data_IF_015965206492
#
_entry.id   IF_015965206492
#
_cell.length_a   1.000
_cell.length_b   1.000
_cell.length_c   1.000
_cell.angle_alpha   90.00
_cell.angle_beta   90.00
_cell.angle_gamma   90.00
#
_symmetry.space_group_name_H-M   'P 1'
#
loop_
_entity.id
_entity.type
_entity.pdbx_description
1 polymer ?
#
# COMPACT_ATOMS: atom_id res chain seq x y z
N UNK A 1 -3.53 15.15 -19.88
CA UNK A 1 -3.73 13.35 -19.48
C UNK A 1 -2.44 13.23 -18.92
N UNK A 2 -0.87 13.22 -19.79
CA UNK A 2 0.42 12.57 -19.19
C UNK A 2 1.14 12.95 -18.08
N UNK A 3 0.13 13.81 -17.47
CA UNK A 3 0.80 14.83 -16.73
C UNK A 3 0.43 14.02 -15.62
N UNK A 4 -1.13 14.24 -15.13
CA UNK A 4 -1.67 13.78 -14.41
C UNK A 4 -1.61 12.10 -13.39
N UNK A 5 -1.55 11.42 -14.92
CA UNK A 5 -0.99 9.84 -14.83
C UNK A 5 0.49 9.91 -14.48
N UNK A 6 1.43 10.57 -14.66
CA UNK A 6 3.04 10.46 -14.27
C UNK A 6 2.66 10.87 -12.56
N UNK A 7 2.17 12.31 -12.54
CA UNK A 7 2.00 12.60 -11.00
C UNK A 7 1.43 11.32 -10.00
N UNK A 8 0.58 10.98 -10.20
CA UNK A 8 -0.16 10.14 -9.87
C UNK A 8 0.98 8.48 -9.54
N UNK A 9 1.46 8.51 -10.63
CA UNK A 9 2.47 7.44 -10.28
C UNK A 9 3.35 7.28 -9.56
N UNK A 10 3.57 8.75 -9.07
CA UNK A 10 5.08 9.15 -8.05
C UNK A 10 3.97 9.34 -6.60
N UNK A 11 3.11 9.57 -6.57
CA UNK A 11 2.77 10.00 -5.78
C UNK A 11 1.92 8.82 -4.55
N UNK A 12 1.79 8.79 -3.32
CA UNK A 12 1.21 7.84 -2.62
C UNK A 12 -0.15 8.15 -2.44
N UNK A 13 -1.09 7.28 -2.42
CA UNK A 13 -2.11 7.14 -2.61
C UNK A 13 -3.00 6.05 -3.50
N UNK A 14 -4.32 6.22 -3.63
CA UNK A 14 -4.97 5.55 -5.09
C UNK A 14 -4.97 5.84 -6.37
N UNK A 15 -3.95 5.15 -7.05
CA UNK A 15 -3.65 6.08 -8.17
C UNK A 15 -4.65 5.99 -9.36
N UNK A 16 -6.03 5.51 -9.03
CA UNK A 16 -7.21 4.93 -10.35
C UNK A 16 -7.84 6.64 -9.49
N UNK A 17 -7.98 6.78 -8.20
CA UNK A 17 -8.19 7.95 -7.51
C UNK A 17 -8.12 9.41 -7.80
N UNK A 18 -6.50 9.10 -7.70
CA UNK A 18 -5.98 10.44 -8.76
C UNK A 18 -5.98 11.00 -9.88
N UNK A 19 -5.77 9.69 -10.40
CA UNK A 19 -5.95 10.07 -12.35
C UNK A 19 -7.32 10.38 -12.26
N UNK A 20 -8.86 9.92 -11.57
CA UNK A 20 -10.25 10.44 -11.90
C UNK A 20 -10.37 11.94 -11.40
N UNK A 21 -9.66 12.03 -10.40
CA UNK A 21 -9.51 13.77 -9.62
C UNK A 21 -8.75 14.41 -10.39
N UNK A 22 -7.72 14.20 -11.15
CA UNK A 22 -7.28 15.43 -11.80
C UNK A 22 -7.66 15.50 -13.33
N UNK A 23 -8.68 14.86 -14.15
CA UNK A 23 -9.41 14.89 -15.08
C UNK A 23 -10.23 15.58 -14.25
N UNK A 24 -10.93 15.13 -13.47
CA UNK A 24 -12.05 16.48 -12.49
C UNK A 24 -11.94 17.79 -12.47
N UNK A 25 -10.44 18.03 -12.27
CA UNK A 25 -10.28 18.73 -11.72
C UNK A 25 -9.31 19.86 -13.02
N UNK A 26 -9.27 19.12 -14.05
CA UNK A 26 -9.41 20.15 -15.21
C UNK A 26 -10.76 20.58 -15.89
N UNK A 27 -11.75 19.55 -15.80
CA UNK A 27 -13.43 19.67 -15.93
C UNK A 27 -13.96 20.94 -15.36
N UNK A 28 -14.01 21.24 -13.81
CA UNK A 28 -14.69 21.91 -12.73
C UNK A 28 -13.50 22.52 -11.62
N UNK A 29 -12.73 22.26 -12.23
CA UNK A 29 -11.52 23.04 -10.65
C UNK A 29 -11.76 21.49 -9.65
N UNK A 30 -11.50 22.35 -8.68
CA UNK A 30 -11.32 21.96 -6.60
C UNK A 30 -12.46 20.98 -6.67
N UNK A 31 -14.18 21.27 -7.19
CA UNK A 31 -15.63 20.84 -7.13
C UNK A 31 -15.21 19.06 -7.92
N UNK A 32 -14.48 19.72 -9.10
CA UNK A 32 -14.30 18.60 -10.22
C UNK A 32 -13.13 17.56 -9.61
N UNK A 33 -12.53 18.00 -8.96
CA UNK A 33 -11.43 16.97 -8.13
C UNK A 33 -11.94 15.94 -7.27
N UNK A 34 -13.18 16.61 -6.31
CA UNK A 34 -13.44 15.68 -5.70
C UNK A 34 -14.60 14.67 -6.01
N UNK A 35 -15.59 15.27 -6.87
CA UNK A 35 -16.42 14.51 -7.75
C UNK A 35 -15.50 13.41 -8.32
N UNK A 36 -14.80 13.29 -9.14
CA UNK A 36 -14.26 12.42 -9.89
C UNK A 36 -13.77 11.65 -8.86
N UNK A 37 -12.65 12.29 -7.70
CA UNK A 37 -12.38 10.70 -6.46
C UNK A 37 -13.78 10.15 -6.16
N UNK A 38 -14.51 10.40 -5.68
CA UNK A 38 -15.65 10.36 -5.64
C UNK A 38 -16.20 9.40 -6.60
N UNK A 39 -16.50 9.63 -7.36
CA UNK A 39 -17.32 8.72 -8.33
C UNK A 39 -16.43 7.64 -8.92
N UNK A 40 -14.97 7.76 -8.73
CA UNK A 40 -13.94 6.45 -8.87
C UNK A 40 -14.59 5.46 -7.82
N UNK A 41 -14.33 6.04 -6.74
CA UNK A 41 -13.94 5.02 -5.60
C UNK A 41 -15.43 4.82 -4.97
N UNK A 42 -16.65 5.46 -4.74
CA UNK A 42 -17.77 5.24 -4.11
C UNK A 42 -18.34 3.68 -4.14
N UNK A 43 -18.23 3.59 -5.74
CA UNK A 43 -19.26 2.20 -6.21
C UNK A 43 -18.63 0.76 -5.55
N UNK A 44 -17.53 0.72 -5.67
CA UNK A 44 -16.77 -0.31 -5.08
C UNK A 44 -17.06 0.03 -3.67
N UNK A 45 -16.58 1.05 -3.17
CA UNK A 45 -16.93 0.66 -1.33
C UNK A 45 -18.49 0.25 -0.91
N UNK A 46 -18.96 0.93 -1.53
CA UNK A 46 -20.61 0.51 -1.12
C UNK A 46 -20.79 -1.20 -1.53
N UNK A 47 -19.96 -1.27 -2.41
CA UNK A 47 -19.91 -3.44 -2.91
C UNK A 47 -19.17 -3.54 -1.63
N UNK A 48 -18.09 -3.44 -1.16
CA UNK A 48 -17.24 -3.22 0.18
C UNK A 48 -17.83 -4.03 0.75
N UNK A 49 -18.50 -3.03 1.05
CA UNK A 49 -19.36 -2.67 2.56
C UNK A 49 -20.40 -3.67 2.82
N UNK A 50 -21.26 -3.68 1.59
CA UNK A 50 -22.56 -4.43 1.43
C UNK A 50 -21.93 -6.04 1.54
N UNK A 51 -21.21 -6.22 1.03
CA UNK A 51 -20.88 -7.90 1.00
C UNK A 51 -20.36 -8.10 2.48
N UNK A 52 -19.39 -7.33 3.41
CA UNK A 52 -18.91 -7.00 4.33
C UNK A 52 -20.12 -7.48 5.40
N UNK A 53 -21.14 -6.75 5.42
CA UNK A 53 -22.16 -6.79 6.26
C UNK A 53 -22.95 -8.35 5.62
N UNK A 54 -23.15 -9.17 4.58
CA UNK A 54 -23.34 -10.02 3.93
C UNK A 54 -22.75 -11.52 4.68
N UNK A 55 -21.48 -11.16 4.77
CA UNK A 55 -20.55 -12.03 5.51
C UNK A 55 -20.65 -12.54 6.61
N UNK A 56 -20.70 -11.83 7.75
CA UNK A 56 -21.13 -11.30 9.51
C UNK A 56 -22.09 -12.26 9.38
N UNK A 57 -22.87 -12.68 8.37
CA UNK A 57 -24.54 -13.23 8.38
C UNK A 57 -24.41 -14.72 8.02
N UNK A 58 -23.23 -15.40 7.61
CA UNK A 58 -23.12 -16.38 6.96
C UNK A 58 -22.65 -17.47 7.78
N UNK A 59 -22.81 -18.52 7.51
CA UNK A 59 -22.92 -19.96 8.44
C UNK A 59 -21.08 -20.16 7.79
N UNK A 60 -21.14 -21.24 8.82
CA UNK A 60 -19.36 -22.09 9.24
C UNK A 60 -18.98 -22.59 7.38
N UNK A 61 -19.79 -23.08 7.40
CA UNK A 61 -20.08 -23.83 5.69
C UNK A 61 -19.67 -23.12 4.20
N UNK A 62 -20.32 -21.68 4.59
CA UNK A 62 -20.10 -20.90 3.59
C UNK A 62 -19.00 -20.04 4.16
N UNK A 63 -18.42 -19.81 5.05
CA UNK A 63 -17.69 -19.48 5.39
C UNK A 63 -15.75 -20.52 5.11
N UNK A 64 -16.24 -22.10 5.40
CA UNK A 64 -15.21 -22.65 4.66
C UNK A 64 -14.89 -21.92 3.38
N UNK A 65 -15.63 -21.98 2.58
CA UNK A 65 -15.86 -21.96 0.82
C UNK A 65 -15.26 -20.44 0.43
N UNK A 66 -15.23 -19.53 1.67
CA UNK A 66 -14.98 -18.47 1.08
C UNK A 66 -13.16 -18.08 1.97
N UNK A 67 -12.92 -19.02 2.52
CA UNK A 67 -11.72 -19.11 2.53
C UNK A 67 -11.15 -19.95 1.45
N UNK A 68 -11.36 -20.89 0.84
CA UNK A 68 -10.90 -21.95 -0.19
C UNK A 68 -11.30 -20.44 -1.19
N UNK A 69 -12.18 -19.55 -1.74
CA UNK A 69 -12.15 -18.36 -2.85
C UNK A 69 -11.21 -17.38 -2.81
N UNK A 70 -10.32 -17.13 -1.25
CA UNK A 70 -9.40 -16.16 -0.80
C UNK A 70 -8.25 -16.88 -1.36
N UNK A 71 -7.64 -17.96 -0.96
CA UNK A 71 -6.69 -18.90 -1.64
C UNK A 71 -6.54 -18.33 -3.05
N UNK A 72 -7.56 -18.45 -3.93
CA UNK A 72 -7.38 -18.56 -5.35
C UNK A 72 -6.98 -17.10 -5.96
N UNK A 73 -7.88 -16.21 -5.07
CA UNK A 73 -8.05 -15.16 -4.80
C UNK A 73 -5.48 -14.48 -4.73
N UNK A 74 -5.42 -14.56 -3.49
CA UNK A 74 -4.03 -14.58 -3.30
C UNK A 74 -3.52 -15.62 -4.71
N UNK A 75 -3.31 -16.00 -4.71
CA UNK A 75 -3.02 -16.69 -5.77
C UNK A 75 -2.73 -15.65 -7.44
N UNK A 76 -3.80 -15.14 -7.61
CA UNK A 76 -3.98 -14.35 -8.65
C UNK A 76 -3.32 -12.73 -8.46
N UNK A 77 -3.44 -12.58 -7.31
CA UNK A 77 -2.69 -11.38 -7.01
C UNK A 77 -1.17 -11.78 -6.89
N UNK A 78 -1.00 -12.67 -6.49
CA UNK A 78 0.81 -13.20 -6.12
C UNK A 78 1.30 -12.61 -7.95
N UNK A 79 0.43 -13.47 -8.67
CA UNK A 79 0.69 -13.58 -10.46
C UNK A 79 0.87 -11.76 -10.89
N UNK A 80 -0.18 -11.31 -10.31
CA UNK A 80 0.23 -9.51 -10.90
C UNK A 80 1.25 -8.78 -10.05
N UNK A 81 1.44 -8.95 -8.87
CA UNK A 81 2.70 -8.41 -8.06
C UNK A 81 3.90 -8.80 -8.92
N UNK A 82 4.02 -10.28 -9.32
CA UNK A 82 5.27 -11.08 -9.78
C UNK A 82 5.21 -10.49 -11.39
N UNK A 83 3.84 -10.16 -12.02
CA UNK A 83 4.45 -9.57 -13.22
C UNK A 83 4.77 -8.03 -13.27
N UNK A 84 4.41 -7.56 -12.36
CA UNK A 84 4.66 -6.12 -11.88
C UNK A 84 6.04 -5.92 -11.95
N UNK A 85 6.64 -6.70 -10.88
CA UNK A 85 8.14 -6.41 -10.95
C UNK A 85 9.17 -7.05 -11.79
N UNK A 86 8.66 -7.83 -12.35
CA UNK A 86 9.10 -8.73 -13.94
C UNK A 86 9.27 -7.60 -14.78
N UNK A 87 8.24 -6.79 -15.44
CA UNK A 87 7.90 -5.60 -16.05
C UNK A 87 8.40 -4.28 -15.55
N UNK A 88 8.86 -4.05 -14.33
CA UNK A 88 9.52 -2.93 -13.86
C UNK A 88 11.07 -3.23 -14.46
N UNK A 89 11.61 -4.44 -14.07
CA UNK A 89 12.93 -5.07 -14.44
C UNK A 89 13.44 -4.86 -15.94
N UNK A 90 12.14 -5.73 -16.70
CA UNK A 90 12.34 -5.37 -17.81
C UNK A 90 12.49 -3.71 -18.96
N UNK A 91 11.85 -3.02 -18.15
CA UNK A 91 11.39 -1.83 -18.56
C UNK A 91 12.59 -0.96 -18.48
N UNK A 92 13.93 -1.20 -18.05
CA UNK A 92 14.87 -0.71 -17.69
C UNK A 92 16.04 -1.36 -19.20
N UNK A 93 16.24 -0.70 -20.42
CA UNK A 93 17.03 -0.85 -21.86
C UNK A 93 18.66 -0.76 -21.16
N UNK A 94 19.49 -0.69 -20.51
CA UNK A 94 20.25 -0.22 -19.82
C UNK A 94 21.16 -1.45 -19.25
N UNK A 95 21.70 -2.27 -19.53
CA UNK A 95 22.31 -3.21 -18.51
C UNK A 95 22.44 -3.17 -16.80
N UNK A 96 23.81 -1.64 -17.09
CA UNK A 96 23.88 -1.39 -15.72
C UNK A 96 22.90 -0.72 -14.88
N UNK A 97 22.32 -0.55 -15.65
CA UNK A 97 21.34 0.39 -14.93
C UNK A 97 20.18 -0.68 -14.22
N UNK A 98 19.81 -1.40 -15.24
CA UNK A 98 19.30 -3.21 -14.64
C UNK A 98 19.97 -3.71 -13.50
N UNK A 99 20.99 -4.11 -13.93
CA UNK A 99 21.93 -4.59 -12.47
C UNK A 99 21.34 -3.07 -11.18
N UNK A 100 21.71 -2.59 -11.51
CA UNK A 100 21.56 -1.34 -10.21
C UNK A 100 19.84 -1.80 -9.43
N UNK A 101 19.10 -1.32 -10.81
CA UNK A 101 17.73 -1.97 -10.34
C UNK A 101 17.50 -2.85 -9.27
N UNK A 102 18.07 -4.24 -10.14
CA UNK A 102 17.80 -5.49 -9.57
C UNK A 102 18.56 -5.68 -7.90
N UNK A 103 19.40 -5.27 -7.81
CA UNK A 103 20.47 -4.88 -6.62
C UNK A 103 19.81 -4.54 -5.85
N UNK A 104 18.36 -3.63 -5.86
CA UNK A 104 18.00 -2.30 -4.84
C UNK A 104 16.45 -3.19 -4.60
N UNK A 105 16.04 -3.56 -5.58
CA UNK A 105 14.75 -4.76 -5.50
C UNK A 105 15.42 -5.88 -3.95
N UNK A 106 16.25 -6.46 -4.33
CA UNK A 106 17.03 -7.44 -3.82
C UNK A 106 17.18 -6.94 -2.52
N UNK A 107 17.81 -6.01 -2.24
CA UNK A 107 18.42 -5.40 -0.96
C UNK A 107 17.24 -4.67 -0.29
N UNK A 108 16.38 -4.26 -0.88
CA UNK A 108 14.77 -3.95 -0.19
C UNK A 108 13.94 -5.22 0.17
N UNK A 109 13.86 -5.98 -0.75
CA UNK A 109 13.50 -7.35 -0.16
C UNK A 109 13.88 -8.15 1.05
N UNK A 110 15.07 -8.41 1.41
CA UNK A 110 15.98 -8.50 2.48
C UNK A 110 15.30 -7.84 3.59
N UNK A 111 15.84 -6.55 3.48
CA UNK A 111 15.46 -5.87 4.43
C UNK A 111 13.73 -5.88 5.23
N UNK A 112 12.74 -6.03 4.28
CA UNK A 112 11.53 -5.80 5.00
C UNK A 112 10.96 -7.32 5.00
N UNK A 113 11.59 -8.56 4.09
CA UNK A 113 11.02 -9.83 4.40
C UNK A 113 10.84 -10.59 5.06
N UNK A 114 12.10 -10.16 5.89
CA UNK A 114 12.42 -11.08 7.20
C UNK A 114 11.17 -11.56 8.04
N UNK A 115 10.51 -10.56 8.78
CA UNK A 115 9.34 -11.41 9.83
C UNK A 115 8.48 -12.29 8.96
N UNK A 116 8.28 -12.38 7.47
CA UNK A 116 7.26 -12.90 7.00
C UNK A 116 7.78 -14.28 6.56
N UNK A 117 9.10 -14.15 6.21
CA UNK A 117 10.12 -15.31 5.57
C UNK A 117 10.31 -16.25 6.61
N UNK A 118 10.71 -15.89 8.34
CA UNK A 118 10.52 -16.62 8.87
C UNK A 118 9.39 -17.72 9.79
N UNK A 119 8.01 -16.68 9.27
CA UNK A 119 7.10 -17.44 9.53
C UNK A 119 6.58 -18.57 8.29
N UNK A 120 7.31 -19.14 7.30
CA UNK A 120 7.22 -19.69 6.64
C UNK A 120 7.79 -21.22 6.74
N UNK A 121 8.61 -20.65 6.85
CA UNK A 121 9.75 -22.03 8.39
C UNK A 121 9.36 -22.35 9.49
N UNK A 122 9.61 -23.69 9.88
CA UNK A 122 9.22 -23.61 11.45
C UNK A 122 10.34 -23.84 11.85
N UNK A 123 10.26 -23.04 13.30
CA UNK A 123 10.99 -22.58 14.10
C UNK A 123 10.91 -20.93 14.78
N UNK A 124 10.71 -20.21 16.27
CA UNK A 124 10.50 -19.54 17.09
C UNK A 124 11.78 -18.63 17.24
N UNK A 125 12.14 -18.23 15.78
CA UNK A 125 13.07 -17.08 14.95
C UNK A 125 12.64 -15.81 14.64
N UNK A 126 13.10 -15.42 15.34
CA UNK A 126 12.60 -13.39 14.97
C UNK A 126 14.16 -13.01 14.25
N UNK A 127 13.30 -12.29 12.93
CA UNK A 127 14.42 -11.85 12.25
C UNK A 127 15.25 -10.22 13.03
N UNK A 128 16.32 -10.28 12.97
CA UNK A 128 16.95 -9.12 13.50
C UNK A 128 17.31 -8.22 12.82
N UNK A 129 16.93 -7.90 11.58
CA UNK A 129 17.28 -6.71 10.72
C UNK A 129 16.13 -6.55 9.94
N UNK A 130 14.93 -6.91 9.96
CA UNK A 130 13.72 -6.39 9.58
C UNK A 130 13.22 -5.42 9.71
N UNK A 131 13.30 -4.65 8.96
CA UNK A 131 12.04 -3.30 8.79
C UNK A 131 10.86 -2.91 8.36
N UNK A 132 10.02 -2.30 9.10
CA UNK A 132 8.70 -2.12 8.72
C UNK A 132 9.12 -1.10 7.06
N UNK A 133 8.02 -1.75 6.63
CA UNK A 133 7.85 -1.06 5.31
C UNK A 133 7.97 0.31 5.43
N UNK A 134 7.42 1.73 5.97
CA UNK A 134 7.39 2.93 6.58
C UNK A 134 8.72 2.65 6.32
N UNK A 135 9.86 2.54 7.48
CA UNK A 135 11.28 3.00 7.90
C UNK A 135 11.76 2.51 6.63
N UNK A 136 11.76 1.24 5.49
CA UNK A 136 12.44 1.20 4.18
C UNK A 136 12.18 2.67 3.26
N UNK A 137 11.05 3.34 3.12
CA UNK A 137 10.67 4.68 2.72
C UNK A 137 11.30 6.03 3.26
N UNK A 138 11.48 6.10 4.52
CA UNK A 138 12.18 6.96 5.31
C UNK A 138 13.74 7.35 4.86
N UNK A 139 14.42 5.85 5.15
CA UNK A 139 15.87 5.47 4.31
C UNK A 139 15.81 6.23 2.88
N UNK A 140 14.86 5.21 2.05
CA UNK A 140 15.13 5.77 0.79
C UNK A 140 14.98 7.19 0.17
N UNK A 141 13.87 7.75 0.77
CA UNK A 141 13.77 9.53 1.01
C UNK A 141 14.45 10.48 1.13
N UNK A 142 15.70 9.88 2.52
CA UNK A 142 16.75 10.54 2.77
C UNK A 142 17.92 10.32 1.80
N UNK A 143 18.41 8.63 1.18
CA UNK A 143 19.35 8.68 0.64
C UNK A 143 18.81 9.78 -0.97
N UNK A 144 17.74 9.80 -1.35
CA UNK A 144 16.96 10.37 -2.49
C UNK A 144 16.99 11.82 -2.41
N UNK A 145 16.90 12.20 -1.50
CA UNK A 145 17.12 13.97 -1.42
C UNK A 145 18.23 14.67 -0.52
N UNK A 146 18.91 14.02 0.20
CA UNK A 146 20.13 14.20 0.43
C UNK A 146 21.70 14.12 -0.65
N UNK A 147 21.57 12.73 -1.21
CA UNK A 147 22.58 12.39 -2.27
C UNK A 147 22.64 13.37 -3.33
N UNK A 148 21.00 13.61 -3.81
CA UNK A 148 20.59 14.44 -5.22
C UNK A 148 21.60 13.71 -6.51
N UNK A 149 21.64 12.41 -6.53
CA UNK A 149 22.49 11.74 -7.75
C UNK A 149 24.21 12.55 -7.91
N UNK A 150 24.59 13.57 -6.82
CA UNK A 150 25.94 14.04 -7.00
C UNK A 150 27.03 13.30 -5.64
N UNK A 151 27.18 12.09 -6.17
CA UNK A 151 27.91 11.41 -4.89
C UNK A 151 29.44 11.94 -4.89
N UNK A 152 29.66 12.69 -3.13
CA UNK A 152 31.22 12.76 -3.22
C UNK A 152 31.18 11.85 -1.96
N UNK A 153 32.61 11.34 -1.79
CA UNK A 153 32.94 10.54 -0.87
C UNK A 153 32.51 11.07 0.43
N UNK A 154 32.71 12.27 1.36
CA UNK A 154 31.71 12.84 2.26
C UNK A 154 30.30 12.56 2.45
N UNK A 155 29.42 12.71 1.33
CA UNK A 155 28.00 12.21 1.46
C UNK A 155 27.94 10.83 1.26
N UNK A 156 28.33 10.00 0.67
CA UNK A 156 28.50 8.51 1.17
C UNK A 156 28.54 8.33 2.58
N UNK A 157 29.78 8.29 2.91
CA UNK A 157 29.98 8.00 4.57
C UNK A 157 28.63 8.84 5.34
N UNK A 158 28.43 9.97 5.22
CA UNK A 158 27.09 10.40 5.88
C UNK A 158 25.75 9.57 5.83
N UNK A 159 25.65 9.47 4.19
CA UNK A 159 24.67 8.24 4.07
C UNK A 159 24.77 7.39 4.57
N UNK A 160 25.94 6.34 4.36
CA UNK A 160 26.24 4.68 4.88
C UNK A 160 25.70 4.91 6.65
N UNK A 161 26.76 5.89 7.68
CA UNK A 161 26.54 5.88 8.91
C UNK A 161 25.09 6.61 9.10
N UNK A 162 24.18 7.25 8.34
CA UNK A 162 22.94 7.53 8.98
C UNK A 162 21.79 6.45 8.48
N UNK A 163 21.86 6.16 7.35
CA UNK A 163 21.06 4.87 7.45
C UNK A 163 21.59 3.41 8.36
N UNK A 164 22.86 3.13 8.75
CA UNK A 164 23.03 2.21 9.21
C UNK A 164 22.68 2.30 11.03
N UNK A 165 22.88 3.49 11.36
CA UNK A 165 22.11 4.03 12.53
C UNK A 165 20.80 3.72 12.89
N UNK A 166 19.93 4.15 11.54
CA UNK A 166 18.72 4.33 11.23
C UNK A 166 18.09 3.19 11.54
N UNK A 167 19.08 1.95 10.88
CA UNK A 167 18.57 0.25 10.44
C UNK A 167 18.54 -0.03 11.92
N UNK A 168 19.80 -0.28 12.61
CA UNK A 168 19.85 -0.45 13.64
C UNK A 168 19.14 0.16 15.42
N UNK A 169 18.64 1.43 15.30
CA UNK A 169 17.39 1.81 15.58
C UNK A 169 15.81 1.05 15.61
N UNK A 170 16.09 0.88 14.44
CA UNK A 170 14.18 0.38 13.47
C UNK A 170 14.14 -0.58 13.31
N UNK A 171 14.98 -1.57 13.45
CA UNK A 171 15.18 -2.97 13.08
C UNK A 171 14.68 -3.88 14.10
N UNK A 172 13.89 -4.84 14.04
CA UNK A 172 13.16 -5.77 14.87
C UNK A 172 13.52 -6.70 16.22
N UNK A 173 15.00 -6.42 15.61
CA UNK A 173 15.70 -6.66 17.32
C UNK A 173 16.11 -5.75 18.16
N UNK A 174 15.84 -4.11 17.87
CA UNK A 174 16.02 -3.04 18.69
C UNK A 174 17.19 -3.04 19.28
N UNK A 175 18.55 -3.31 18.44
CA UNK A 175 19.60 -3.34 18.95
C UNK A 175 19.85 -1.96 19.88
N UNK A 176 19.34 -0.71 19.25
CA UNK A 176 19.71 0.40 19.51
C UNK A 176 17.98 0.70 20.22
N UNK A 177 17.45 0.65 21.84
CA UNK A 177 16.64 1.00 22.13
C UNK A 177 16.17 2.68 22.71
N UNK A 178 17.18 3.19 22.45
CA UNK A 178 17.19 4.72 23.63
C UNK A 178 16.51 5.39 22.38
N UNK A 179 15.23 6.17 23.01
CA UNK A 179 14.39 6.82 22.20
C UNK A 179 14.86 7.90 21.93
N UNK A 180 16.05 8.89 23.06
CA UNK A 180 16.76 9.88 22.32
C UNK A 180 17.59 9.48 21.01
N UNK A 181 18.09 8.46 20.81
CA UNK A 181 18.94 8.35 19.59
C UNK A 181 18.36 8.46 18.49
N UNK A 182 16.82 7.29 18.51
CA UNK A 182 15.97 7.49 17.69
C UNK A 182 15.48 8.39 16.84
N UNK A 183 15.13 9.60 17.86
CA UNK A 183 14.95 10.91 17.85
C UNK A 183 15.99 11.76 17.26
N UNK A 184 16.59 11.63 17.25
CA UNK A 184 18.32 12.46 17.27
C UNK A 184 18.44 11.42 15.46
N UNK A 185 18.64 10.90 15.16
CA UNK A 185 18.94 10.20 13.92
C UNK A 185 17.97 10.95 12.95
N UNK A 186 16.51 10.58 13.15
CA UNK A 186 15.02 11.16 12.61
C UNK A 186 15.16 12.51 12.13
N UNK A 187 15.84 13.53 13.14
CA UNK A 187 15.97 14.95 13.24
C UNK A 187 17.17 14.90 12.08
N UNK A 188 18.04 14.47 12.11
CA UNK A 188 19.11 14.27 11.47
C UNK A 188 18.94 14.36 9.65
N UNK A 189 18.40 12.76 9.99
CA UNK A 189 18.14 12.82 8.69
C UNK A 189 16.81 13.74 7.71
N UNK A 190 15.89 14.50 8.76
CA UNK A 190 15.23 15.54 7.77
C UNK A 190 15.81 16.94 7.41
N UNK A 191 16.67 16.97 8.45
CA UNK A 191 17.65 18.36 8.48
C UNK A 191 18.34 18.14 6.91
N UNK A 192 19.41 16.89 7.17
CA UNK A 192 20.29 16.92 5.67
C UNK A 192 19.01 16.34 4.71
N UNK A 193 17.96 16.02 4.66
CA UNK A 193 17.06 15.75 3.56
C UNK A 193 16.48 17.60 3.06
N UNK A 194 15.96 17.90 3.91
CA UNK A 194 15.91 19.49 3.41
C UNK A 194 16.71 20.20 3.00
N UNK A 195 18.01 19.67 3.81
CA UNK A 195 19.41 20.69 3.06
C UNK A 195 19.76 20.58 1.77
N UNK A 196 19.63 19.41 1.46
CA UNK A 196 19.70 18.85 0.30
C UNK A 196 18.61 19.35 -1.14
N UNK A 197 17.17 19.23 -0.78
CA UNK A 197 16.19 20.12 -1.20
C UNK A 197 16.88 21.60 -1.58
N UNK A 198 17.25 22.50 -0.40
CA UNK A 198 17.74 23.81 -0.76
C UNK A 198 18.77 24.17 -1.69
N UNK A 199 19.62 23.15 -1.37
CA UNK A 199 20.87 22.91 -2.72
C UNK A 199 20.78 22.87 -4.02
N UNK A 200 19.35 22.33 -3.78
CA UNK A 200 19.13 21.89 -5.45
C UNK A 200 18.31 22.93 -6.29
N UNK A 201 17.20 23.74 -4.71
CA UNK A 201 16.54 25.00 -5.59
C UNK A 201 17.99 26.22 -5.95
N UNK A 202 18.67 26.25 -4.90
CA UNK A 202 19.93 27.21 -5.30
C UNK A 202 20.54 27.09 -6.75
N UNK A 203 20.96 26.06 -7.20
CA UNK A 203 21.60 25.20 -8.08
C UNK A 203 21.12 25.88 -9.71
N UNK A 204 20.15 26.53 -9.77
CA UNK A 204 19.68 27.42 -11.00
C UNK A 204 18.00 27.14 -11.39
N UNK A 205 17.42 27.77 -10.22
CA UNK A 205 15.62 27.53 -10.40
C UNK A 205 15.03 29.13 -10.47
N UNK A 206 14.35 29.14 -11.66
CA UNK A 206 13.02 30.72 -11.56
C UNK A 206 11.98 29.97 -10.98
N UNK A 207 11.63 30.47 -10.10
CA UNK A 207 10.07 29.74 -9.28
C UNK A 207 8.70 30.10 -10.65
N UNK A 208 8.37 29.22 -10.94
CA UNK A 208 6.77 29.48 -12.07
C UNK A 208 5.87 29.36 -11.50
N UNK A 209 5.15 30.92 -11.47
CA UNK A 209 3.71 31.09 -11.49
C UNK A 209 3.03 30.44 -9.82
N UNK A 210 3.59 31.68 -8.84
CA UNK A 210 2.91 31.74 -7.65
C UNK A 210 1.05 31.16 -7.87
N UNK A 211 0.62 32.13 -8.40
CA UNK A 211 -0.75 31.75 -8.88
C UNK A 211 -1.39 30.40 -8.83
N UNK A 212 -0.76 29.08 -9.41
CA UNK A 212 -0.92 27.87 -9.09
C UNK A 212 -0.79 27.51 -7.75
N UNK A 213 -0.14 27.79 -7.09
CA UNK A 213 0.35 27.26 -5.69
C UNK A 213 -1.04 27.53 -4.73
N UNK A 214 -2.13 28.92 -5.27
CA UNK A 214 -3.27 28.98 -4.44
C UNK A 214 -4.18 28.30 -4.58
N UNK A 215 -3.92 27.74 -6.04
CA UNK A 215 -5.11 26.61 -6.96
C UNK A 215 -5.00 25.71 -5.75
N UNK A 216 -3.82 25.20 -5.63
CA UNK A 216 -3.31 23.94 -4.64
C UNK A 216 -4.25 24.08 -3.17
N UNK A 217 -3.68 25.15 -2.58
CA UNK A 217 -4.52 25.24 -1.25
C UNK A 217 -5.68 25.14 -1.18
N UNK A 218 -6.51 25.60 -1.99
CA UNK A 218 -7.66 25.71 -2.42
C UNK A 218 -8.54 24.19 -2.70
N UNK A 219 -7.92 23.33 -3.09
CA UNK A 219 -8.04 21.79 -3.46
C UNK A 219 -7.92 21.20 -2.21
N UNK A 220 -6.83 21.39 -1.59
CA UNK A 220 -6.33 20.66 -0.24
C UNK A 220 -7.40 21.29 1.16
N UNK A 221 -7.89 22.46 1.07
CA UNK A 221 -8.88 22.71 2.41
C UNK A 221 -10.06 22.44 1.82
N UNK A 222 -10.65 22.31 0.63
CA UNK A 222 -11.92 21.79 -0.03
C UNK A 222 -12.10 20.01 0.42
N UNK A 223 -10.54 19.30 -0.12
CA UNK A 223 -10.39 17.94 0.57
C UNK A 223 -10.63 17.82 2.32
N UNK A 224 -10.10 18.72 2.85
CA UNK A 224 -10.38 18.42 4.32
C UNK A 224 -11.59 18.96 4.90
N UNK A 225 -12.39 19.98 4.29
CA UNK A 225 -13.72 20.44 4.79
C UNK A 225 -14.64 19.00 4.42
N UNK A 226 -14.52 18.68 3.35
CA UNK A 226 -15.09 16.85 3.14
C UNK A 226 -14.67 16.22 4.11
N UNK A 227 -13.47 15.59 4.33
CA UNK A 227 -13.02 14.73 5.42
C UNK A 227 -13.78 14.88 6.58
N UNK A 228 -13.91 16.14 7.17
CA UNK A 228 -14.44 16.29 8.51
C UNK A 228 -16.01 16.61 8.35
N UNK A 229 -16.37 17.12 7.53
CA UNK A 229 -17.94 16.87 7.77
C UNK A 229 -18.30 15.24 6.96
N UNK A 230 -17.91 14.31 6.67
CA UNK A 230 -17.99 12.91 6.81
C UNK A 230 -17.75 12.18 8.01
N UNK A 231 -16.87 12.50 8.41
CA UNK A 231 -16.23 11.96 9.36
C UNK A 231 -16.90 12.36 10.95
N UNK A 232 -17.64 13.49 10.80
CA UNK A 232 -18.36 13.93 12.38
C UNK A 232 -19.42 13.10 12.47
N UNK A 233 -19.66 11.88 11.83
CA UNK A 233 -21.10 11.06 12.43
C UNK A 233 -19.78 9.95 13.55
N UNK A 234 -19.08 9.89 13.24
CA UNK A 234 -18.12 8.86 13.84
C UNK A 234 -17.17 9.55 14.68
N UNK A 235 -17.29 10.97 14.57
CA UNK A 235 -16.06 11.51 16.10
C UNK A 235 -17.10 11.80 17.07
N UNK A 236 -18.33 12.30 16.85
CA UNK A 236 -19.46 12.66 17.78
C UNK A 236 -20.10 11.12 18.69
N UNK A 237 -20.00 10.29 17.51
CA UNK A 237 -20.82 9.15 18.65
C UNK A 237 -19.39 7.92 19.10
N UNK A 238 -18.11 8.13 18.76
CA UNK A 238 -17.55 7.64 19.32
C UNK A 238 -16.17 8.20 18.95
N UNK A 239 -15.52 8.55 20.28
CA UNK A 239 -13.66 9.61 20.54
C UNK A 239 -13.02 8.72 19.87
N UNK A 240 -13.09 7.29 20.38
CA UNK A 240 -11.95 6.07 19.98
C UNK A 240 -11.61 6.57 18.55
N UNK A 241 -12.30 6.42 17.87
CA UNK A 241 -12.35 6.46 16.12
C UNK A 241 -11.31 7.68 15.80
N UNK A 242 -10.78 8.65 16.78
CA UNK A 242 -9.95 9.63 16.11
C UNK A 242 -8.76 8.82 15.62
N UNK A 243 -8.25 7.60 16.97
CA UNK A 243 -6.89 6.84 16.43
C UNK A 243 -6.80 6.12 15.38
N UNK A 244 -8.26 5.56 14.95
CA UNK A 244 -8.32 5.28 13.04
C UNK A 244 -8.17 6.25 12.45
N UNK A 245 -8.66 7.39 12.49
CA UNK A 245 -8.59 8.81 11.45
C UNK A 245 -6.98 9.08 10.75
N UNK A 246 -6.32 9.51 12.25
CA UNK A 246 -5.32 9.47 12.10
C UNK A 246 -4.13 8.21 11.57
N UNK A 247 -4.28 7.20 11.94
CA UNK A 247 -3.79 5.75 11.17
C UNK A 247 -4.14 5.48 9.82
N UNK A 248 -5.54 6.15 9.24
CA UNK A 248 -5.87 5.64 8.40
C UNK A 248 -5.39 7.09 7.22
N UNK A 249 -5.29 8.08 7.87
CA UNK A 249 -4.55 8.99 6.82
C UNK A 249 -3.00 8.56 6.66
N UNK A 250 -2.18 8.26 7.94
CA UNK A 250 -0.99 8.01 7.24
C UNK A 250 -0.85 6.94 6.89
N UNK A 251 -1.88 5.44 6.84
CA UNK A 251 -1.76 4.49 5.87
C UNK A 251 -1.53 5.14 4.57
N UNK A 252 -2.64 5.73 4.24
CA UNK A 252 -3.06 6.06 3.07
C UNK A 252 -1.66 6.81 2.00
N UNK A 253 -1.26 8.34 3.11
CA UNK A 253 -0.33 8.62 2.38
C UNK A 253 0.83 7.59 2.51
N UNK A 254 0.78 6.83 2.74
CA UNK A 254 2.06 6.04 2.70
C UNK A 254 1.94 4.84 1.63
N UNK A 255 1.30 4.66 1.07
CA UNK A 255 0.43 4.24 0.28
C UNK A 255 1.15 4.13 -1.48
N UNK A 256 2.90 3.59 -1.20
CA UNK A 256 3.11 3.71 -2.47
C UNK A 256 3.14 2.51 -3.78
N UNK A 257 2.90 2.65 -4.84
CA UNK A 257 3.22 1.23 -5.36
C UNK A 257 1.94 1.05 -6.05
N UNK A 258 0.50 1.47 -5.35
CA UNK A 258 -0.62 0.69 -6.39
C UNK A 258 -1.82 0.30 -5.15
N UNK A 259 -2.69 -0.15 -5.54
CA UNK A 259 -3.41 -0.77 -4.37
C UNK A 259 -3.53 -1.93 -3.47
N UNK A 260 -2.65 -2.90 -4.20
CA UNK A 260 -2.28 -4.24 -3.60
C UNK A 260 -1.09 -4.11 -2.93
N UNK A 261 -0.08 -3.19 -3.14
CA UNK A 261 0.70 -2.43 -2.01
C UNK A 261 0.33 -2.03 -0.85
N UNK A 262 -0.42 -1.22 -0.96
CA UNK A 262 -1.37 -1.03 0.43
C UNK A 262 -1.96 -1.98 1.65
N UNK A 263 -2.32 -3.33 1.42
CA UNK A 263 -2.61 -4.00 2.03
C UNK A 263 -1.47 -4.64 3.40
N UNK A 264 -0.02 -4.58 2.91
CA UNK A 264 0.95 -4.02 3.57
C UNK A 264 1.00 -3.21 4.59
N UNK A 265 0.84 -1.84 3.98
CA UNK A 265 0.74 -0.96 5.16
C UNK A 265 -0.52 -0.76 5.84
N UNK A 266 -1.71 -1.32 5.66
CA UNK A 266 -2.82 -1.77 6.50
C UNK A 266 -2.62 -2.87 7.06
N UNK A 267 -1.65 -3.85 7.00
CA UNK A 267 -1.42 -4.61 7.87
C UNK A 267 -0.68 -4.22 9.17
N UNK A 268 0.44 -3.53 8.62
CA UNK A 268 1.45 -3.19 9.52
C UNK A 268 0.58 -1.64 10.31
N UNK A 269 -0.40 -1.47 10.22
CA UNK A 269 -0.78 0.07 10.85
C UNK A 269 -2.27 -0.77 11.54
N UNK A 270 -3.26 -1.79 11.22
CA UNK A 270 -4.42 -1.88 11.79
C UNK A 270 -4.60 -3.26 12.38
N UNK A 271 -3.74 -4.05 11.44
CA UNK A 271 -4.19 -5.67 12.25
C UNK A 271 -2.60 -6.23 13.01
N UNK A 272 -1.49 -5.28 13.03
CA UNK A 272 -0.30 -5.20 13.98
C UNK A 272 -0.35 -4.83 15.48
N UNK A 273 -1.39 -3.65 15.30
CA UNK A 273 -1.90 -2.65 16.09
C UNK A 273 -2.81 -3.57 16.81
N UNK A 274 -3.41 -4.43 16.81
CA UNK A 274 -4.81 -4.74 16.95
C UNK A 274 -6.02 -4.27 16.95
N UNK A 275 -6.32 -3.38 15.66
CA UNK A 275 -7.61 -2.68 15.62
C UNK A 275 -8.71 -3.76 14.68
N UNK A 276 -8.06 -4.46 14.37
CA UNK A 276 -8.94 -5.18 13.58
C UNK A 276 -7.81 -7.08 13.33
N UNK A 277 -8.76 -7.87 13.75
CA UNK A 277 -8.05 -9.33 13.45
C UNK A 277 -7.70 -10.21 12.36
N UNK A 278 -6.37 -10.52 12.33
CA UNK A 278 -6.48 -11.19 11.24
C UNK A 278 -6.94 -12.11 10.43
N UNK A 279 -8.45 -12.69 11.13
CA UNK A 279 -9.18 -13.55 9.96
C UNK A 279 -10.01 -12.32 9.94
N UNK A 280 -10.46 -11.34 10.19
CA UNK A 280 -11.12 -10.21 9.46
C UNK A 280 -10.78 -9.37 8.20
N UNK A 281 -9.60 -9.28 8.10
CA UNK A 281 -8.75 -8.38 6.94
C UNK A 281 -8.26 -9.84 6.05
N UNK A 282 -7.26 -10.71 6.52
CA UNK A 282 -7.08 -11.12 5.21
C UNK A 282 -7.73 -12.15 5.13
N UNK A 283 -9.16 -12.88 5.32
CA UNK A 283 -10.01 -14.14 5.40
C UNK A 283 -11.30 -13.50 4.62
N UNK A 284 -11.71 -12.37 5.02
CA UNK A 284 -12.78 -11.50 4.95
C UNK A 284 -12.61 -10.13 3.83
N UNK A 285 -12.18 -9.02 4.18
CA UNK A 285 -11.57 -7.58 3.84
C UNK A 285 -10.86 -8.12 2.67
N UNK A 286 -9.34 -8.53 2.40
CA UNK A 286 -8.90 -8.33 1.75
C UNK A 286 -9.45 -9.34 0.42
N UNK A 287 -9.74 -10.30 0.10
CA UNK A 287 -10.20 -11.17 -0.68
C UNK A 287 -11.22 -10.03 -1.08
N UNK A 288 -12.31 -9.44 -0.85
CA UNK A 288 -13.09 -8.39 -1.04
C UNK A 288 -12.70 -7.73 -1.95
N UNK A 289 -11.65 -6.59 -1.25
CA UNK A 289 -11.10 -5.06 -1.81
C UNK A 289 -10.56 -6.05 -3.25
N UNK A 290 -10.28 -7.04 -3.07
CA UNK A 290 -8.98 -7.24 -4.80
C UNK A 290 -10.20 -7.89 -5.45
N UNK A 291 -11.25 -8.37 -5.53
CA UNK A 291 -12.19 -8.83 -6.66
C UNK A 291 -12.88 -7.61 -6.92
N UNK A 292 -14.06 -6.26 -5.74
CA UNK A 292 -14.28 -6.19 -6.36
C UNK A 292 -13.85 -4.84 -7.04
N UNK A 293 -14.94 -4.24 -8.19
CA UNK A 293 -13.92 -3.00 -8.40
C UNK A 293 -13.72 -2.04 -7.95
N UNK A 294 -13.06 -0.84 -7.94
CA UNK A 294 -12.63 0.64 -7.73
C UNK A 294 -11.27 0.56 -7.06
N UNK A 295 -10.81 1.57 -6.19
CA UNK A 295 -9.62 1.43 -5.45
C UNK A 295 -9.64 0.60 -4.45
N UNK A 296 -8.54 -0.21 -3.86
CA UNK A 296 -8.31 -0.85 -2.72
C UNK A 296 -8.33 -0.22 -2.10
N UNK A 297 -7.16 0.86 -2.22
CA UNK A 297 -6.93 1.40 -0.32
C UNK A 297 -8.51 2.40 0.33
N UNK A 298 -9.53 2.92 -0.61
CA UNK A 298 -10.85 3.42 -0.16
C UNK A 298 -11.56 2.12 0.07
N UNK A 299 -11.65 1.16 -0.57
CA UNK A 299 -12.06 -0.42 0.30
C UNK A 299 -11.70 -0.87 1.38
N UNK A 300 -10.61 -0.91 1.57
CA UNK A 300 -9.81 -1.37 2.68
C UNK A 300 -10.47 -0.65 4.01
N UNK A 301 -9.69 0.80 4.10
CA UNK A 301 -9.68 1.87 4.80
C UNK A 301 -11.52 2.22 5.54
N UNK A 302 -12.86 1.73 4.14
CA UNK A 302 -14.04 1.88 4.68
C UNK A 302 -14.33 0.38 4.92
N UNK A 303 -13.84 -0.68 5.06
CA UNK A 303 -13.64 -1.79 5.95
C UNK A 303 -13.07 -2.05 6.93
N UNK A 304 -11.96 -1.89 7.47
CA UNK A 304 -11.10 -1.47 8.46
C UNK A 304 -12.14 -1.01 9.22
N UNK A 305 -12.55 0.46 8.63
CA UNK A 305 -13.61 1.29 9.75
C UNK A 305 -14.80 0.51 10.14
N UNK A 306 -15.25 -0.07 9.32
CA UNK A 306 -17.05 -1.02 9.51
C UNK A 306 -16.54 -1.66 10.72
N UNK A 307 -15.28 -2.84 11.29
CA UNK A 307 -15.39 -3.92 11.46
C UNK A 307 -14.86 -2.78 13.05
N UNK A 308 -13.95 -1.97 12.87
CA UNK A 308 -13.55 -1.28 14.57
C UNK A 308 -15.18 -0.46 14.44
N UNK A 309 -16.11 0.19 13.86
CA UNK A 309 -17.01 0.80 14.03
C UNK A 309 -18.15 -0.23 14.62
N UNK A 310 -18.42 -1.53 14.07
CA UNK A 310 -19.09 -2.44 14.66
C UNK A 310 -18.45 -2.76 15.97
N UNK A 311 -17.32 -3.15 15.87
CA UNK A 311 -16.70 -3.73 17.45
C UNK A 311 -16.74 -2.68 18.83
N UNK A 312 -17.06 -1.23 18.67
CA UNK A 312 -17.07 -0.31 19.27
C UNK A 312 -18.31 -0.14 19.44
N UNK A 313 -19.52 -0.09 18.76
CA UNK A 313 -20.99 -0.11 18.80
C UNK A 313 -21.79 -1.08 19.15
N UNK A 314 -21.48 -2.63 18.26
CA UNK A 314 -21.97 -3.56 18.44
C UNK A 314 -23.28 -2.87 17.98
N UNK A 315 -23.18 -2.21 16.57
CA UNK A 315 -24.52 -2.02 15.94
C UNK A 315 -24.03 -1.92 14.17
N UNK A 316 -24.58 -2.19 13.29
CA UNK A 316 -24.53 -1.94 12.01
C UNK A 316 -24.55 -0.42 11.39
N UNK A 317 -25.19 0.26 11.95
CA UNK A 317 -25.35 1.59 11.84
C UNK A 317 -23.81 2.34 12.32
N UNK A 318 -23.13 1.98 13.89
CA UNK A 318 -21.95 2.65 13.86
C UNK A 318 -20.84 1.52 13.35
N UNK A 319 -21.10 0.73 12.31
CA UNK A 319 -19.97 0.09 11.79
C UNK A 319 -19.97 1.05 10.31
N UNK A 320 -21.28 1.71 9.99
CA UNK A 320 -21.57 2.34 8.56
C UNK A 320 -20.82 3.64 8.78
N UNK A 321 -21.26 4.37 10.24
CA UNK A 321 -20.50 5.56 10.39
C UNK A 321 -18.84 5.61 10.66
N UNK A 322 -18.44 4.57 11.15
CA UNK A 322 -16.83 4.85 10.74
C UNK A 322 -16.17 3.84 9.50
N UNK A 323 -17.07 3.61 8.75
CA UNK A 323 -16.97 2.94 7.29
C UNK A 323 -16.38 4.54 6.17
N UNK A 324 -17.58 5.08 6.45
CA UNK A 324 -18.31 6.25 6.25
C UNK A 324 -16.65 7.23 6.19
N UNK A 325 -16.39 7.36 7.60
CA UNK A 325 -15.48 8.28 8.04
C UNK A 325 -13.90 7.46 7.62
N UNK A 326 -13.46 6.39 7.54
CA UNK A 326 -12.46 5.50 6.70
C UNK A 326 -12.43 5.71 4.90
N UNK A 327 -14.11 5.80 4.17
CA UNK A 327 -13.79 6.36 3.05
C UNK A 327 -13.66 7.71 2.61
N UNK A 328 -14.10 8.92 3.93
CA UNK A 328 -13.58 10.19 3.65
C UNK A 328 -12.34 10.71 3.89
N UNK A 329 -11.58 9.67 4.71
CA UNK A 329 -9.77 10.00 4.51
C UNK A 329 -8.91 9.49 3.59
N UNK A 330 -9.42 8.41 3.36
CA UNK A 330 -9.37 7.88 2.16
C UNK A 330 -8.67 8.94 0.77
N UNK A 331 -10.44 9.70 0.52
CA UNK A 331 -9.92 10.50 -0.45
C UNK A 331 -9.72 11.23 -0.03
N UNK A 332 -9.65 12.08 1.01
CA UNK A 332 -8.90 13.03 1.40
C UNK A 332 -6.96 12.88 1.36
N UNK A 333 -6.60 11.71 1.48
CA UNK A 333 -5.33 11.81 1.75
C UNK A 333 -4.99 11.81 0.14
N UNK A 334 -5.66 11.10 -1.12
CA UNK A 334 -5.02 10.78 -2.07
C UNK A 334 -5.23 12.31 -3.09
N UNK A 335 -6.46 12.64 -2.37
CA UNK A 335 -6.73 13.73 -3.49
C UNK A 335 -5.58 15.19 -2.81
N UNK A 336 -5.25 15.06 -1.41
CA UNK A 336 -4.63 16.25 -0.95
C UNK A 336 -3.16 16.32 -1.45
N UNK A 337 -2.91 14.89 -0.78
CA UNK A 337 -1.47 14.48 -1.83
C UNK A 337 -1.55 14.64 -3.11
N UNK A 338 -1.85 14.04 -4.01
CA UNK A 338 -2.28 14.84 -5.38
C UNK A 338 -2.11 15.54 -5.87
N UNK A 339 -3.04 16.75 -5.19
CA UNK A 339 -2.88 18.03 -5.36
C UNK A 339 -1.57 18.38 -5.22
N UNK A 340 -1.11 18.48 -4.39
CA UNK A 340 0.38 18.84 -3.80
C UNK A 340 1.35 18.72 -4.40
N UNK A 341 1.38 17.21 -4.56
CA UNK A 341 2.56 17.10 -5.80
C UNK A 341 2.31 17.10 -7.36
N UNK A 342 1.01 17.55 -7.75
CA UNK A 342 0.51 18.48 -9.12
C UNK A 342 1.32 19.51 -8.73
N UNK A 343 1.05 20.74 -7.84
CA UNK A 343 1.82 21.75 -7.08
C UNK A 343 3.06 21.89 -7.17
N UNK A 344 3.47 20.83 -6.54
CA UNK A 344 4.77 20.77 -6.48
C UNK A 344 5.54 20.71 -8.13
N UNK A 345 4.99 19.80 -8.83
CA UNK A 345 5.51 19.30 -10.26
C UNK A 345 5.39 20.47 -10.82
N UNK A 346 4.33 21.30 -10.71
CA UNK A 346 4.41 22.49 -11.65
C UNK A 346 5.31 23.51 -11.58
N UNK A 347 5.46 24.09 -10.02
CA UNK A 347 6.26 24.87 -9.48
C UNK A 347 7.68 24.35 -9.52
N UNK A 348 8.19 22.70 -9.49
CA UNK A 348 9.76 22.43 -9.32
C UNK A 348 9.90 21.37 -10.37
N UNK A 349 9.06 20.89 -11.08
CA UNK A 349 9.21 20.06 -11.97
C UNK A 349 10.78 19.51 -12.29
N UNK A 350 11.55 20.48 -12.93
CA UNK A 350 12.58 20.61 -13.23
C UNK A 350 13.65 20.40 -11.92
N UNK A 351 13.60 19.99 -10.72
CA UNK A 351 14.45 19.81 -9.84
C UNK A 351 14.46 18.30 -10.01
N UNK A 352 16.55 18.42 -9.80
CA UNK A 352 16.66 16.86 -10.27
C UNK A 352 16.01 15.52 -8.89
N UNK A 353 15.29 16.00 -8.07
CA UNK A 353 15.05 15.57 -6.91
C UNK A 353 13.98 14.55 -7.98
N UNK A 354 12.95 15.03 -8.17
CA UNK A 354 12.12 14.84 -9.05
C UNK A 354 11.62 13.77 -9.69
N UNK A 355 13.10 13.88 -10.55
CA UNK A 355 13.25 12.91 -11.62
C UNK A 355 14.10 12.01 -10.99
N UNK A 356 14.91 11.79 -10.11
CA UNK A 356 15.59 10.42 -9.21
C UNK A 356 14.39 9.72 -8.80
N UNK A 357 13.40 10.82 -7.88
CA UNK A 357 12.40 9.66 -7.42
C UNK A 357 11.46 9.10 -8.61
N UNK A 358 11.16 9.47 -9.40
CA UNK A 358 10.81 9.17 -10.79
C UNK A 358 11.27 7.19 -10.82
N UNK A 359 12.66 7.72 -11.07
CA UNK A 359 13.76 6.61 -11.33
C UNK A 359 13.89 5.94 -10.68
N UNK A 360 13.58 5.93 -9.19
CA UNK A 360 14.28 4.73 -8.31
C UNK A 360 12.76 4.34 -7.67
N UNK A 361 11.71 4.96 -7.59
CA UNK A 361 10.10 4.11 -6.58
C UNK A 361 9.65 3.09 -7.26
N UNK A 362 9.66 2.86 -8.47
CA UNK A 362 9.10 2.05 -9.09
C UNK A 362 9.67 0.74 -8.23
N UNK A 363 11.47 0.49 -8.61
CA UNK A 363 12.41 -0.67 -7.88
C UNK A 363 12.04 -0.78 -6.38
N UNK A 364 11.92 0.19 -5.89
CA UNK A 364 11.63 0.13 -4.25
C UNK A 364 10.36 -0.52 -3.93
N UNK A 365 9.70 0.15 -4.39
CA UNK A 365 8.02 -0.55 -5.07
C UNK A 365 8.31 -2.09 -4.96
N UNK A 366 8.87 -2.80 -6.11
CA UNK A 366 9.13 -3.64 -6.33
C UNK A 366 10.02 -4.73 -5.31
N UNK A 367 10.63 -4.52 -4.52
CA UNK A 367 11.12 -5.00 -3.18
C UNK A 367 10.50 -4.90 -2.16
N UNK A 368 9.26 -3.98 -2.07
CA UNK A 368 8.11 -4.26 -0.82
C UNK A 368 6.99 -4.89 -1.25
N UNK A 369 7.30 -5.50 -2.75
CA UNK A 369 5.48 -6.08 -3.08
C UNK A 369 6.54 -7.55 -3.05
N UNK A 370 8.01 -8.02 -2.93
CA UNK A 370 8.15 -9.07 -2.91
C UNK A 370 7.67 -9.58 -0.95
N UNK A 371 7.62 -8.80 0.03
CA UNK A 371 6.55 -8.91 1.07
C UNK A 371 6.03 -8.98 0.97
N UNK A 372 4.58 -8.61 0.24
CA UNK A 372 3.38 -8.90 0.03
C UNK A 372 2.98 -10.40 -0.36
N UNK A 373 3.93 -10.53 -1.50
CA UNK A 373 4.12 -11.94 -1.74
C UNK A 373 3.83 -12.97 -1.16
N UNK A 374 4.83 -12.68 -0.25
CA UNK A 374 5.47 -13.89 1.28
C UNK A 374 4.31 -13.84 2.03
N UNK A 375 3.81 -12.62 2.59
CA UNK A 375 2.29 -12.34 3.10
C UNK A 375 1.50 -13.01 2.78
N UNK A 376 1.50 -13.10 1.34
CA UNK A 376 -0.10 -14.35 1.28
C UNK A 376 0.10 -15.93 0.95
N UNK A 377 1.44 -15.92 0.91
CA UNK A 377 2.47 -17.57 1.35
C UNK A 377 1.43 -18.05 2.61
N UNK A 378 2.07 -16.91 3.60
CA UNK A 378 1.53 -16.97 5.10
C UNK A 378 0.24 -17.20 5.25
N UNK A 379 -0.49 -16.70 4.80
CA UNK A 379 -2.02 -16.58 4.89
C UNK A 379 -2.54 -18.13 4.24
N UNK A 380 -2.01 -18.84 3.16
CA UNK A 380 -2.20 -19.82 2.78
C UNK A 380 -1.59 -21.01 3.64
N UNK A 381 -1.02 -20.74 4.08
CA UNK A 381 -0.28 -21.66 5.07
C UNK A 381 -1.24 -21.44 6.44
N UNK A 382 -1.75 -20.53 7.02
CA UNK A 382 -2.22 -20.02 8.51
C UNK A 382 -3.84 -20.87 7.86
N UNK A 383 -4.70 -20.59 6.65
CA UNK A 383 -5.80 -21.28 6.33
C UNK A 383 -5.16 -22.70 6.10
N UNK A 384 -4.13 -23.22 5.68
CA UNK A 384 -4.07 -24.66 5.73
C UNK A 384 -4.07 -25.65 7.39
N UNK A 385 -3.08 -24.81 7.97
CA UNK A 385 -3.06 -24.84 9.73
C UNK A 385 -4.79 -25.95 9.90
N UNK A 386 -5.43 -24.73 9.82
CA UNK A 386 -7.24 -24.69 10.04
C UNK A 386 -7.52 -26.42 10.03
N UNK A 387 -7.08 -26.84 8.85
CA UNK A 387 -7.78 -27.63 8.04
C UNK A 387 -6.41 -29.16 8.40
N UNK A 388 -5.43 -28.61 9.22
CA UNK A 388 -4.21 -30.13 9.16
C UNK A 388 -3.01 -29.76 8.22
N UNK A 389 -3.43 -29.13 7.28
CA UNK A 389 -3.12 -29.52 5.81
C UNK A 389 -2.27 -27.99 5.18
N UNK A 390 -1.46 -27.28 6.23
CA UNK A 390 -0.28 -26.43 5.88
C UNK A 390 0.20 -26.58 4.56
N UNK A 391 1.18 -27.95 4.01
CA UNK A 391 1.84 -28.07 3.34
C UNK A 391 1.18 -27.75 2.06
N UNK A 392 0.10 -28.85 2.20
CA UNK A 392 -0.75 -29.08 1.00
C UNK A 392 -1.28 -28.12 0.14
N UNK A 393 -1.55 -27.28 0.99
CA UNK A 393 -2.22 -25.68 0.74
C UNK A 393 -1.27 -24.75 -0.13
N UNK A 394 0.20 -24.94 0.60
CA UNK A 394 1.14 -24.49 -0.33
C UNK A 394 1.24 -24.63 -0.91
N UNK A 395 1.37 -26.08 -1.62
CA UNK A 395 1.61 -27.07 -3.22
C UNK A 395 0.39 -26.75 -3.90
N UNK A 396 -0.74 -26.36 -3.25
CA UNK A 396 -1.96 -26.31 -4.23
C UNK A 396 -1.53 -24.78 -4.73
N UNK A 397 -1.37 -23.84 -3.80
CA UNK A 397 -1.26 -22.57 -4.46
C UNK A 397 0.02 -22.50 -5.29
N UNK A 398 0.71 -23.00 -5.37
CA UNK A 398 2.08 -23.05 -6.33
C UNK A 398 1.71 -23.83 -7.40
N UNK A 399 0.35 -24.69 -7.87
CA UNK A 399 0.16 -25.85 -8.65
C UNK A 399 -1.03 -24.38 -9.12
N UNK A 400 -1.57 -23.42 -8.71
CA UNK A 400 -2.53 -22.75 -9.43
C UNK A 400 -1.92 -21.58 -10.33
N UNK A 401 -1.12 -21.24 -9.31
CA UNK A 401 -0.13 -19.95 -9.96
C UNK A 401 0.57 -20.62 -11.24
N UNK A 402 1.44 -21.99 -11.19
CA UNK A 402 1.77 -22.26 -12.36
C UNK A 402 0.68 -22.40 -13.53
N UNK A 403 0.19 -23.32 -13.17
CA UNK A 403 -0.98 -23.21 -14.00
C UNK A 403 -1.67 -22.02 -14.70
N UNK A 404 -2.32 -20.41 -13.74
CA UNK A 404 -2.38 -19.32 -14.65
C UNK A 404 -1.17 -18.49 -15.01
N UNK A 405 -0.33 -18.87 -14.33
CA UNK A 405 1.42 -18.51 -15.59
C UNK A 405 1.23 -18.67 -16.91
N UNK A 406 0.72 -20.22 -17.44
CA UNK A 406 0.84 -20.96 -18.59
C UNK A 406 -0.28 -20.90 -19.12
N UNK A 407 -1.57 -20.47 -18.81
CA UNK A 407 -2.75 -20.50 -19.41
C UNK A 407 -2.12 -18.51 -19.92
N UNK A 408 -2.45 -17.69 -19.01
CA UNK A 408 -2.07 -16.52 -19.55
C UNK A 408 -0.32 -16.45 -20.81
N UNK A 409 0.28 -17.33 -20.63
CA UNK A 409 0.79 -16.92 -21.42
C UNK A 409 0.72 -17.42 -23.03
N UNK A 410 0.17 -18.47 -22.78
CA UNK A 410 -0.28 -18.90 -23.71
C UNK A 410 -1.79 -18.57 -24.53
N UNK A 411 -2.83 -18.25 -23.64
CA UNK A 411 -4.05 -17.91 -24.47
C UNK A 411 -4.00 -16.25 -24.10
N UNK A 412 -3.55 -15.19 -23.51
CA UNK A 412 -3.38 -14.02 -23.21
C UNK A 412 -5.16 -13.51 -22.74
N UNK A 413 -5.86 -14.41 -21.76
CA UNK A 413 -6.78 -13.89 -20.98
C UNK A 413 -6.68 -12.39 -20.50
N UNK A 414 -8.25 -12.14 -20.71
CA UNK A 414 -8.27 -11.10 -19.67
C UNK A 414 -8.28 -11.40 -17.96
N UNK A 415 -7.92 -10.07 -17.19
CA UNK A 415 -7.78 -10.53 -15.98
C UNK A 415 -8.73 -11.23 -15.53
N UNK A 416 -10.11 -10.68 -15.91
CA UNK A 416 -12.04 -11.32 -15.11
C UNK A 416 -11.92 -13.07 -15.13
N UNK A 417 -11.12 -13.29 -16.46
CA UNK A 417 -11.17 -14.75 -16.42
C UNK A 417 -9.88 -14.93 -15.87
N UNK A 418 -9.01 -14.78 -15.21
CA UNK A 418 -7.96 -15.30 -14.64
C UNK A 418 -7.73 -15.79 -13.39
N UNK A 419 -8.99 -14.45 -12.77
CA UNK A 419 -9.56 -14.82 -11.22
C UNK A 419 -10.45 -15.20 -11.40
N UNK A 420 -11.80 -15.51 -12.30
CA UNK A 420 -12.74 -16.70 -12.48
C UNK A 420 -11.89 -17.92 -12.23
N UNK A 421 -10.77 -18.47 -13.33
CA UNK A 421 -10.44 -19.78 -13.11
C UNK A 421 -9.31 -20.19 -11.60
N UNK A 422 -8.63 -19.02 -11.20
CA UNK A 422 -8.17 -19.11 -10.19
C UNK A 422 -9.05 -19.71 -9.07
N UNK A 423 -9.88 -19.15 -9.21
CA UNK A 423 -11.55 -19.38 -7.80
C UNK A 423 -11.43 -20.48 -8.02
N UNK A 424 -12.39 -20.89 -8.82
CA UNK A 424 -12.69 -22.72 -9.43
C UNK A 424 -12.01 -23.35 -9.03
N UNK A 425 -10.52 -23.14 -10.04
CA UNK A 425 -9.47 -24.12 -9.61
C UNK A 425 -9.51 -24.44 -7.89
N UNK A 426 -8.95 -23.35 -6.89
CA UNK A 426 -8.73 -23.45 -5.67
C UNK A 426 -9.80 -23.91 -4.55
N UNK A 427 -11.43 -23.67 -5.55
CA UNK A 427 -12.65 -24.02 -4.59
C UNK A 427 -12.73 -25.61 -5.02
N UNK A 428 -12.42 -25.85 -5.93
CA UNK A 428 -12.12 -27.50 -6.43
C UNK A 428 -11.27 -28.46 -5.73
N UNK A 429 -9.89 -27.70 -5.64
CA UNK A 429 -8.76 -28.39 -5.23
C UNK A 429 -9.22 -28.71 -3.80
N UNK A 430 -9.47 -27.22 -2.89
CA UNK A 430 -9.09 -27.36 -1.80
C UNK A 430 -10.21 -28.21 -0.72
N UNK A 431 -11.45 -28.40 -1.77
CA UNK A 431 -12.75 -29.20 -1.13
C UNK A 431 -12.11 -30.69 -1.38
N UNK A 432 -11.62 -31.13 -2.62
CA UNK A 432 -11.25 -32.69 -3.21
C UNK A 432 -10.06 -32.97 -1.50
N UNK A 433 -9.17 -32.00 -1.28
CA UNK A 433 -8.25 -31.93 -0.63
C UNK A 433 -8.62 -32.25 1.37
N UNK A 434 -9.53 -31.63 1.30
CA UNK A 434 -10.25 -31.66 2.79
C UNK A 434 -11.15 -33.06 2.93
N UNK A 435 -11.74 -33.23 1.96
CA UNK A 435 -12.51 -34.52 1.66
C UNK A 435 -11.87 -35.60 1.56
N UNK A 436 -10.46 -35.67 1.54
CA UNK A 436 -9.27 -37.49 0.87
C UNK A 436 -9.07 -36.93 2.24
N UNK A 437 -9.10 -36.31 3.73
CA UNK A 437 -8.58 -36.46 4.93
C UNK A 437 -9.54 -36.85 5.48
#
# INVERSE_FOLDING_TARGET
CDVDVMVASITPGALPVEISAGVGRRIKGSCGLLFGAIAMALPGVMLTILFTILIGRINDLLLKQIKFIAVGIYVFIGMHLTSYISETIKSISNNESKKKCILLVISVAILVCGKNLYSIFPGDRTPVLALNTLNVFAITFFILFFTRNRFNFVKIIVTVVCSSVFVLCYCTAGIISNDFVKCSIDIVMIILSVYGILCDIKDGYEISDKTRFIHTIKDIILCICFGITLSLPALIIFSSSISFLLRGLLSAVMSFGGGDAYLTVADGMFVDSGMVTKEEFYSMLAPLTNVLPGSILCKTLSGVGYYIGIEISGSVLGGLSVALAGFAISIVASCSVFSLMTGLYEAFGNLNVFSELKRWIRPIVSGLLVNVILSLIVQVKHHGAEFGAEREFIFLMVAIYLVNSLVVKKYRFRNEIIVGISIILSLALCNLLVLCR
#
